data_IF_654798055749
#
_entry.id   IF_654798055749
#
_cell.length_a   1.000
_cell.length_b   1.000
_cell.length_c   1.000
_cell.angle_alpha   90.00
_cell.angle_beta   90.00
_cell.angle_gamma   90.00
#
_symmetry.space_group_name_H-M   'P 1'
#
loop_
_entity.id
_entity.type
_entity.pdbx_description
1 polymer ?
#
# COMPACT_ATOMS: atom_id res chain seq x y z
N UNK A 1 7.99 -12.16 -13.22
CA UNK A 1 6.69 -12.05 -12.20
C UNK A 1 7.54 -11.92 -10.87
N UNK A 2 7.58 -10.94 -10.15
CA UNK A 2 8.11 -10.79 -8.95
C UNK A 2 7.42 -11.33 -7.56
N UNK A 3 7.94 -11.84 -6.67
CA UNK A 3 7.47 -11.81 -5.24
C UNK A 3 7.82 -11.15 -4.65
N UNK A 4 6.43 -10.35 -3.58
CA UNK A 4 6.61 -9.73 -2.45
C UNK A 4 5.86 -10.22 -1.01
N UNK A 5 6.39 -9.60 0.12
CA UNK A 5 5.47 -10.05 1.07
C UNK A 5 4.87 -8.74 1.67
N UNK A 6 3.51 -8.99 1.55
CA UNK A 6 2.74 -8.21 1.82
C UNK A 6 1.89 -8.42 3.34
N UNK A 7 2.31 -7.04 4.14
CA UNK A 7 1.87 -6.80 5.19
C UNK A 7 0.32 -5.93 5.20
N UNK A 8 -0.99 -6.44 5.68
CA UNK A 8 -1.79 -6.10 5.23
C UNK A 8 -2.64 -5.45 6.43
N UNK A 9 -2.66 -3.87 7.08
CA UNK A 9 -3.85 -4.19 8.63
C UNK A 9 -5.31 -3.86 7.40
N UNK A 10 -6.27 -4.03 8.53
CA UNK A 10 -7.57 -3.40 8.40
C UNK A 10 -7.48 -2.25 9.08
N UNK A 11 -7.38 -1.61 10.39
CA UNK A 11 -6.94 -0.82 10.99
C UNK A 11 -5.83 -0.34 11.66
N UNK A 12 -4.82 1.09 11.95
CA UNK A 12 -3.51 1.55 12.41
C UNK A 12 -3.46 0.83 13.49
N UNK A 13 -4.03 0.01 14.33
CA UNK A 13 -3.99 -0.52 15.67
C UNK A 13 -4.49 -1.85 15.37
N UNK A 14 -4.32 -2.52 14.45
CA UNK A 14 -4.86 -3.90 14.30
C UNK A 14 -3.85 -4.42 13.83
N UNK A 15 -3.33 -6.23 14.64
CA UNK A 15 -2.45 -6.52 13.94
C UNK A 15 -2.33 -7.19 12.82
N UNK A 16 -1.15 -7.42 11.52
CA UNK A 16 -0.65 -7.41 10.61
C UNK A 16 -0.89 -8.34 9.94
N UNK A 17 -1.79 -9.02 8.80
CA UNK A 17 -1.89 -10.26 7.95
C UNK A 17 -0.67 -10.06 7.02
N UNK A 18 -0.01 -11.11 7.11
CA UNK A 18 1.00 -11.26 6.20
C UNK A 18 0.56 -12.53 4.74
N UNK A 19 0.83 -11.99 3.50
CA UNK A 19 0.88 -12.03 2.21
C UNK A 19 1.99 -12.35 1.87
N UNK A 20 2.17 -13.64 0.81
CA UNK A 20 2.85 -13.64 -0.30
C UNK A 20 1.68 -13.23 -1.62
N UNK A 21 2.94 -12.37 -2.29
CA UNK A 21 2.03 -11.81 -3.60
C UNK A 21 2.90 -12.05 -4.68
N UNK A 22 2.35 -12.62 -6.17
CA UNK A 22 3.64 -12.00 -7.50
C UNK A 22 3.06 -10.80 -7.66
N UNK A 23 3.74 -10.02 -8.33
CA UNK A 23 3.47 -9.11 -9.38
C UNK A 23 4.20 -8.82 -10.32
N UNK A 24 3.65 -7.64 -11.03
CA UNK A 24 4.63 -7.03 -11.87
C UNK A 24 6.29 -6.11 -11.53
N UNK A 25 5.64 -5.42 -10.12
CA UNK A 25 6.45 -4.54 -10.02
C UNK A 25 6.74 -4.47 -8.62
N UNK A 26 7.27 -4.19 -7.38
CA UNK A 26 7.67 -3.38 -6.47
C UNK A 26 6.22 -2.58 -6.12
N UNK A 27 5.54 -2.43 -5.96
CA UNK A 27 4.40 -0.73 -5.22
C UNK A 27 5.02 -0.34 -4.73
N UNK A 28 4.86 1.32 -4.80
CA UNK A 28 5.77 2.64 -4.83
C UNK A 28 4.78 2.82 -3.19
N UNK A 29 5.66 3.50 -2.28
CA UNK A 29 5.02 3.89 -1.20
C UNK A 29 3.81 5.17 -1.86
N UNK A 30 2.85 5.29 -0.76
CA UNK A 30 1.29 5.85 -1.30
C UNK A 30 0.41 5.06 -2.53
N UNK A 31 1.33 4.36 -2.98
CA UNK A 31 0.54 4.10 -3.90
C UNK A 31 -1.12 2.86 -3.53
N UNK A 32 -2.15 2.26 -4.37
CA UNK A 32 -2.77 2.07 -4.36
C UNK A 32 -2.90 0.84 -4.49
N UNK A 33 -3.18 -0.67 -3.66
CA UNK A 33 -3.59 -1.76 -3.61
C UNK A 33 -4.94 -2.70 -4.03
N UNK A 34 -5.33 -2.80 -4.96
CA UNK A 34 -6.63 -3.78 -4.75
C UNK A 34 -6.30 -5.20 -4.65
N UNK A 35 -6.55 -5.50 -3.21
CA UNK A 35 -6.69 -7.17 -2.83
C UNK A 35 -7.63 -7.28 -1.85
N UNK A 36 -8.25 -8.62 -2.64
CA UNK A 36 -8.97 -9.34 -2.05
C UNK A 36 -10.71 -8.30 -2.08
N UNK A 37 -10.24 -7.91 -2.82
CA UNK A 37 -11.67 -6.75 -3.28
C UNK A 37 -11.75 -5.43 -2.21
N UNK A 38 -10.42 -5.14 -1.36
CA UNK A 38 -10.20 -3.82 -0.25
C UNK A 38 -9.29 -3.18 -1.23
N UNK A 39 -9.30 -1.82 -1.23
CA UNK A 39 -8.43 -1.01 -1.44
C UNK A 39 -7.50 -0.75 -0.41
N UNK A 40 -6.16 -0.89 -0.49
CA UNK A 40 -5.33 -0.76 0.65
C UNK A 40 -3.96 0.48 -0.08
N UNK A 41 -3.48 1.21 1.01
CA UNK A 41 -2.94 2.34 0.54
C UNK A 41 -1.39 2.17 1.24
N UNK A 42 -0.03 1.67 0.60
CA UNK A 42 0.68 1.34 0.85
C UNK A 42 1.74 2.32 1.56
N UNK A 43 2.29 2.44 2.32
CA UNK A 43 2.75 3.09 4.14
C UNK A 43 4.20 2.66 3.63
N UNK A 44 4.84 1.49 3.67
CA UNK A 44 5.96 1.28 3.78
C UNK A 44 6.85 0.69 2.90
N UNK A 45 7.64 0.51 1.95
CA UNK A 45 8.34 -0.44 1.50
C UNK A 45 9.88 -0.73 1.75
N UNK A 46 10.28 -1.98 1.74
CA UNK A 46 11.22 -1.75 2.05
C UNK A 46 12.51 -3.12 1.05
N UNK A 47 13.00 -2.73 0.54
CA UNK A 47 13.72 -3.88 -0.92
C UNK A 47 14.81 -4.98 0.07
N UNK A 48 14.53 -5.81 -0.74
CA UNK A 48 15.33 -6.85 -0.02
C UNK A 48 16.59 -7.32 -0.49
N UNK A 49 18.09 -7.80 -0.06
CA UNK A 49 18.90 -7.97 -0.86
C UNK A 49 19.15 -9.49 -1.30
N UNK A 50 19.83 -9.07 -2.18
CA UNK A 50 19.93 -10.75 -3.38
C UNK A 50 19.42 -12.19 -3.28
N UNK A 51 18.87 -12.75 -3.42
CA UNK A 51 18.22 -14.10 -3.03
C UNK A 51 17.92 -14.20 -1.68
N UNK A 52 16.78 -13.15 -1.48
CA UNK A 52 15.69 -13.42 -0.47
C UNK A 52 14.27 -14.18 -1.03
N UNK A 53 13.47 -15.01 -0.58
CA UNK A 53 12.36 -15.64 -1.22
C UNK A 53 11.60 -14.03 -1.56
N UNK A 54 11.60 -13.56 -1.69
CA UNK A 54 10.75 -12.09 -2.45
C UNK A 54 11.26 -11.35 -2.20
N UNK A 55 11.13 -10.02 -3.19
CA UNK A 55 12.28 -9.11 -3.88
C UNK A 55 12.24 -7.35 -2.55
N UNK A 56 10.58 -7.94 -2.16
CA UNK A 56 10.77 -6.67 -0.89
C UNK A 56 9.41 -6.87 -0.24
N UNK A 57 9.68 -6.49 0.89
CA UNK A 57 8.49 -6.23 2.13
C UNK A 57 7.44 -4.94 1.85
N UNK A 58 6.53 -5.33 1.33
CA UNK A 58 5.52 -3.43 1.89
C UNK A 58 4.16 -4.05 2.89
N UNK A 59 4.37 -2.90 3.45
CA UNK A 59 3.12 -2.65 4.23
C UNK A 59 2.30 -1.58 3.90
N UNK A 60 0.81 -2.52 3.84
CA UNK A 60 -0.46 -1.46 3.15
C UNK A 60 -1.68 -1.68 4.20
N UNK A 61 -2.36 -0.17 4.19
CA UNK A 61 -3.61 -0.29 5.64
C UNK A 61 -4.44 -0.03 4.27
N UNK A 62 -5.84 -0.86 4.92
CA UNK A 62 -6.78 -0.64 4.25
C UNK A 62 -7.40 0.94 3.99
N UNK A 63 -8.35 1.58 3.33
CA UNK A 63 -8.27 2.89 2.78
C UNK A 63 -10.05 3.02 2.46
N UNK A 64 -10.86 3.35 3.26
CA UNK A 64 -11.93 3.51 2.23
C UNK A 64 -12.00 4.47 1.20
N UNK A 65 -12.88 4.62 0.52
CA UNK A 65 -13.18 5.37 -0.32
C UNK A 65 -13.67 6.65 0.30
N UNK A 66 -13.99 6.84 0.97
CA UNK A 66 -13.93 8.23 1.75
C UNK A 66 -12.86 8.82 1.75
N UNK A 67 -12.30 8.26 2.59
CA UNK A 67 -11.01 8.51 2.46
C UNK A 67 -10.03 9.16 1.64
N UNK A 68 -10.14 8.55 0.71
CA UNK A 68 -9.81 8.67 -1.02
C UNK A 68 -10.11 9.93 -1.06
N UNK A 69 -11.62 10.29 -1.43
CA UNK A 69 -12.11 11.43 -1.62
C UNK A 69 -11.66 12.79 -0.40
N UNK A 70 -11.60 12.42 0.50
CA UNK A 70 -10.90 13.35 1.50
C UNK A 70 -9.79 13.95 1.27
N UNK A 71 -8.47 12.83 0.60
CA UNK A 71 -7.47 13.26 0.06
C UNK A 71 -7.23 14.02 -0.80
N UNK A 72 -8.37 14.16 -1.65
CA UNK A 72 -8.13 14.68 -3.72
C UNK A 72 -8.70 15.99 -2.85
N UNK A 73 -10.01 16.04 -1.97
CA UNK A 73 -10.50 17.41 -1.36
C UNK A 73 -9.32 18.45 -0.77
N UNK A 74 -8.31 17.39 0.20
CA UNK A 74 -7.59 18.39 0.64
C UNK A 74 -6.18 18.89 -0.25
N UNK A 75 -6.18 18.21 -1.29
CA UNK A 75 -5.52 18.66 -2.57
C UNK A 75 -6.16 19.84 -3.31
N UNK A 76 -7.23 19.85 -3.46
CA UNK A 76 -8.08 20.85 -4.48
C UNK A 76 -7.42 22.07 -3.58
N UNK A 77 -8.29 22.53 -2.47
CA UNK A 77 -7.75 22.97 -1.53
C UNK A 77 -6.40 23.76 -1.49
N UNK A 78 -5.05 22.85 -1.77
CA UNK A 78 -4.16 23.71 -1.82
C UNK A 78 -3.89 24.04 -3.01
N UNK A 79 -4.37 23.39 -4.19
CA UNK A 79 -3.83 24.30 -5.67
C UNK A 79 -4.82 25.43 -6.07
N UNK A 80 -5.89 25.80 -4.86
CA UNK A 80 -6.77 27.29 -4.92
C UNK A 80 -5.88 28.17 -4.55
N UNK A 81 -5.37 28.37 -3.72
CA UNK A 81 -4.45 29.17 -3.00
C UNK A 81 -2.97 29.99 -3.66
N UNK A 82 -3.08 29.87 -5.22
CA UNK A 82 -2.23 30.41 -5.79
C UNK A 82 -2.85 31.65 -7.07
#
# INVERSE_FOLDING_TARGET
MIKICLYLKEDPDSRSTKKILECSRVPAMGEFIDFEYNLYRVFLVCHQPYNSGYEASVAALKTSWDSCESLLHSQEKTCQTH
#
